data_IF_050379847913
#
_entry.id   IF_050379847913
#
_cell.length_a   1.000
_cell.length_b   1.000
_cell.length_c   1.000
_cell.angle_alpha   90.00
_cell.angle_beta   90.00
_cell.angle_gamma   90.00
#
_symmetry.space_group_name_H-M   'P 1'
#
loop_
_entity.id
_entity.type
_entity.pdbx_description
1 polymer ?
#
# COMPACT_ATOMS: atom_id res chain seq x y z
N UNK A 1 44.34 -45.27 -1.06
CA UNK A 1 44.98 -44.48 -0.44
C UNK A 1 44.14 -43.49 -0.82
N UNK A 2 43.53 -42.39 -0.26
CA UNK A 2 43.57 -42.05 1.19
C UNK A 2 42.23 -40.93 1.24
N UNK A 3 41.21 -41.69 1.86
CA UNK A 3 40.94 -40.48 3.33
C UNK A 3 41.05 -39.30 3.19
N UNK A 4 39.40 -38.39 2.97
CA UNK A 4 38.61 -37.87 3.94
C UNK A 4 39.18 -36.29 4.76
N UNK A 5 37.97 -35.58 4.97
CA UNK A 5 38.25 -34.50 5.59
C UNK A 5 38.47 -32.84 4.84
N UNK A 6 36.96 -32.29 4.47
CA UNK A 6 36.71 -30.79 5.40
C UNK A 6 35.35 -30.61 5.14
N UNK A 7 34.79 -31.03 5.71
CA UNK A 7 33.76 -29.95 6.50
C UNK A 7 33.22 -28.64 5.98
N UNK A 8 31.94 -29.02 6.08
CA UNK A 8 30.80 -28.01 6.27
C UNK A 8 31.37 -26.07 6.98
N UNK A 9 30.93 -25.78 5.05
CA UNK A 9 30.89 -24.33 5.18
C UNK A 9 29.22 -24.01 5.25
N UNK A 10 28.38 -24.19 6.09
CA UNK A 10 27.66 -22.81 7.06
C UNK A 10 26.52 -22.54 6.27
N UNK A 11 25.07 -23.24 5.99
CA UNK A 11 24.25 -22.59 5.90
C UNK A 11 24.45 -21.45 6.84
N UNK A 12 24.68 -20.10 6.47
CA UNK A 12 23.72 -18.72 6.94
C UNK A 12 22.34 -18.93 6.92
N UNK A 13 21.85 -19.45 7.48
CA UNK A 13 20.16 -19.16 7.60
C UNK A 13 20.62 -17.91 8.10
N UNK A 14 19.75 -17.01 7.45
CA UNK A 14 19.20 -15.46 7.77
C UNK A 14 17.55 -15.63 8.22
N UNK A 15 17.85 -16.05 9.26
CA UNK A 15 16.75 -15.88 10.51
C UNK A 15 16.65 -14.49 10.11
N UNK A 16 15.48 -14.35 9.49
CA UNK A 16 14.57 -13.22 9.69
C UNK A 16 13.77 -13.29 10.46
N UNK A 17 14.53 -12.60 11.79
CA UNK A 17 13.59 -12.37 13.09
C UNK A 17 12.45 -11.22 12.50
N UNK A 18 11.48 -11.69 11.94
CA UNK A 18 10.36 -10.52 11.83
C UNK A 18 9.69 -11.02 13.15
N UNK A 19 10.04 -9.56 13.84
CA UNK A 19 9.59 -9.16 14.83
C UNK A 19 8.24 -8.56 14.48
N UNK A 20 7.47 -8.91 15.13
CA UNK A 20 5.64 -8.10 15.35
C UNK A 20 5.67 -7.10 16.05
N UNK A 21 6.03 -6.45 15.56
CA UNK A 21 5.88 -4.83 16.18
C UNK A 21 5.05 -4.36 16.87
N UNK A 22 5.03 -4.43 17.96
CA UNK A 22 3.97 -3.79 18.25
C UNK A 22 3.91 -2.61 18.63
N UNK A 23 2.87 -1.81 17.48
CA UNK A 23 2.93 -0.62 17.46
C UNK A 23 2.22 0.15 18.45
N UNK A 24 1.35 -0.10 19.13
CA UNK A 24 0.66 0.47 20.04
C UNK A 24 1.59 0.71 21.44
N UNK A 25 2.87 0.11 21.24
CA UNK A 25 4.19 0.49 22.24
C UNK A 25 4.88 1.05 21.76
N UNK A 26 5.28 1.79 20.62
CA UNK A 26 6.36 2.31 19.72
C UNK A 26 6.79 3.61 20.74
N UNK A 27 8.39 3.62 20.74
CA UNK A 27 8.42 4.66 21.86
C UNK A 27 9.88 5.19 21.05
N UNK A 28 10.48 4.58 19.94
CA UNK A 28 11.61 5.33 19.15
C UNK A 28 11.30 5.75 18.12
N UNK A 29 11.87 6.63 17.12
CA UNK A 29 11.63 7.27 16.47
C UNK A 29 11.13 5.77 14.95
N UNK A 30 12.60 5.13 15.27
CA UNK A 30 12.71 3.97 14.37
C UNK A 30 11.61 3.26 14.68
N UNK A 31 10.66 2.76 15.48
CA UNK A 31 9.61 2.33 15.63
C UNK A 31 8.42 2.61 15.25
N UNK A 32 8.37 3.95 15.18
CA UNK A 32 7.59 4.67 15.07
C UNK A 32 7.22 4.92 13.36
N UNK A 33 8.08 5.05 12.66
CA UNK A 33 8.47 5.21 11.24
C UNK A 33 8.43 3.43 10.93
N UNK A 34 8.67 2.45 11.29
CA UNK A 34 8.37 1.37 11.02
C UNK A 34 6.62 0.89 11.08
N UNK A 35 6.53 1.23 11.92
CA UNK A 35 4.51 1.18 12.56
C UNK A 35 3.93 2.06 11.15
N UNK A 36 4.04 3.17 10.94
CA UNK A 36 3.64 3.76 9.85
C UNK A 36 4.00 3.44 8.52
N UNK A 37 5.34 2.71 8.39
CA UNK A 37 5.08 1.52 6.92
C UNK A 37 4.61 0.71 6.96
N UNK A 38 4.95 -0.04 8.05
CA UNK A 38 3.27 -1.12 8.05
C UNK A 38 1.83 -0.52 7.73
N UNK A 39 1.27 -0.01 8.03
CA UNK A 39 0.03 0.99 8.47
C UNK A 39 -0.01 1.24 6.53
N UNK A 40 0.89 1.76 6.29
CA UNK A 40 1.13 2.04 4.38
C UNK A 40 1.09 1.05 3.72
N UNK A 41 1.44 0.20 4.21
CA UNK A 41 1.56 -1.21 3.19
C UNK A 41 -0.11 -1.57 3.16
N UNK A 42 -0.48 -1.83 4.34
CA UNK A 42 -1.84 -2.72 4.48
C UNK A 42 -2.48 -1.61 4.02
N UNK A 43 -3.07 -0.03 3.86
CA UNK A 43 -3.96 0.41 2.92
C UNK A 43 -3.46 0.00 1.82
N UNK A 44 -2.70 -0.06 0.73
CA UNK A 44 -2.17 -0.26 0.24
C UNK A 44 -2.47 -1.42 -0.66
N UNK A 45 -2.33 -2.04 0.02
CA UNK A 45 -3.11 -3.89 -0.09
C UNK A 45 -4.08 -3.94 -0.43
N UNK A 46 -4.73 -3.05 0.65
CA UNK A 46 -6.41 -3.14 0.48
C UNK A 46 -7.04 -2.45 -0.86
N UNK A 47 -6.33 -0.85 -1.10
CA UNK A 47 -6.33 -0.53 -2.37
C UNK A 47 -6.56 -1.42 -3.96
N UNK A 48 -5.22 -1.85 -3.80
CA UNK A 48 -5.08 -2.50 -4.87
C UNK A 48 -5.67 -3.91 -4.51
N UNK A 49 -6.25 -4.81 -3.62
CA UNK A 49 -7.20 -5.57 -3.53
C UNK A 49 -8.34 -4.97 -4.14
N UNK A 50 -9.21 -4.33 -4.23
CA UNK A 50 -9.92 -3.48 -4.72
C UNK A 50 -10.18 -3.30 -5.56
N UNK A 51 -9.16 -2.44 -6.27
CA UNK A 51 -8.61 -2.41 -8.30
C UNK A 51 -8.74 -3.30 -8.91
N UNK A 52 -8.17 -4.88 -8.35
CA UNK A 52 -8.41 -5.85 -8.80
C UNK A 52 -9.45 -6.21 -9.32
N UNK A 53 -10.43 -6.39 -7.86
CA UNK A 53 -12.13 -6.43 -8.29
C UNK A 53 -12.70 -5.65 -9.09
N UNK A 54 -12.44 -4.44 -9.16
CA UNK A 54 -13.38 -3.47 -9.55
C UNK A 54 -12.61 -3.67 -11.67
N UNK A 55 -11.14 -3.90 -11.25
CA UNK A 55 -10.72 -4.26 -13.02
C UNK A 55 -11.67 -5.66 -13.24
N UNK A 56 -11.68 -6.59 -13.04
CA UNK A 56 -12.75 -7.82 -13.02
C UNK A 56 -14.18 -7.38 -13.37
N UNK A 57 -14.55 -6.30 -12.50
CA UNK A 57 -16.25 -6.31 -12.90
C UNK A 57 -16.01 -5.72 -14.51
N UNK A 58 -15.34 -4.61 -14.50
CA UNK A 58 -14.87 -4.11 -16.10
C UNK A 58 -13.85 -4.54 -17.06
N UNK A 59 -14.38 -6.52 -16.86
CA UNK A 59 -13.78 -7.11 -17.93
C UNK A 59 -14.64 -6.80 -19.63
N UNK A 60 -15.58 -6.51 -19.41
CA UNK A 60 -16.70 -6.36 -20.65
C UNK A 60 -16.82 -5.47 -20.97
N UNK A 61 -15.87 -3.96 -20.27
CA UNK A 61 -15.90 -2.52 -20.60
C UNK A 61 -14.53 -1.95 -20.43
N UNK A 62 -14.07 -2.04 -21.76
CA UNK A 62 -12.42 -1.88 -22.14
C UNK A 62 -11.90 -0.39 -21.89
N UNK A 63 -12.90 0.57 -21.99
CA UNK A 63 -13.48 1.86 -22.18
C UNK A 63 -12.98 2.20 -20.79
N UNK A 64 -14.17 1.82 -20.04
CA UNK A 64 -14.05 2.00 -18.00
C UNK A 64 -13.10 1.89 -17.80
N UNK A 65 -12.44 0.60 -17.80
CA UNK A 65 -11.16 0.00 -17.70
C UNK A 65 -9.71 1.04 -17.75
N UNK A 66 -10.02 1.75 -18.95
CA UNK A 66 -8.75 2.39 -19.27
C UNK A 66 -9.23 3.72 -19.01
N UNK A 67 -10.24 4.32 -18.14
CA UNK A 67 -10.59 5.48 -17.68
C UNK A 67 -10.14 5.23 -16.12
N UNK A 68 -10.70 4.24 -15.49
CA UNK A 68 -10.16 3.80 -14.52
C UNK A 68 -8.77 3.83 -14.01
N UNK A 69 -7.63 3.38 -15.22
CA UNK A 69 -6.62 2.98 -14.81
C UNK A 69 -5.55 4.04 -15.09
N UNK A 70 -6.30 5.69 -16.01
CA UNK A 70 -5.82 6.81 -16.07
C UNK A 70 -5.79 7.39 -14.85
N UNK A 71 -7.57 7.55 -14.18
CA UNK A 71 -7.43 8.17 -13.01
C UNK A 71 -6.39 7.64 -11.94
N UNK A 72 -6.25 6.37 -11.53
CA UNK A 72 -5.72 5.47 -10.67
C UNK A 72 -4.27 6.28 -10.90
N UNK A 73 -3.88 6.27 -12.39
CA UNK A 73 -2.43 7.09 -11.81
C UNK A 73 -2.30 8.08 -11.90
N UNK A 74 -3.36 8.71 -12.78
CA UNK A 74 -3.25 10.38 -12.23
C UNK A 74 -3.15 10.97 -10.55
N UNK A 75 -3.96 10.21 -9.84
CA UNK A 75 -4.21 9.68 -8.31
C UNK A 75 -3.01 9.71 -7.16
N UNK A 76 -2.34 8.43 -8.06
CA UNK A 76 -0.89 7.73 -7.14
C UNK A 76 0.02 9.18 -7.23
N UNK A 77 0.26 9.98 -8.61
CA UNK A 77 0.63 11.08 -8.76
C UNK A 77 0.75 12.28 -7.75
N UNK A 78 -0.68 12.33 -7.77
CA UNK A 78 -1.16 13.37 -6.87
C UNK A 78 -0.79 13.33 -5.55
N UNK A 79 -1.42 12.16 -5.10
CA UNK A 79 -1.09 11.58 -3.94
C UNK A 79 0.79 11.64 -3.38
N UNK A 80 1.42 10.77 -4.28
CA UNK A 80 3.22 11.11 -3.77
C UNK A 80 3.71 12.83 -3.89
N UNK A 81 2.96 13.47 -4.65
CA UNK A 81 3.04 14.88 -4.95
C UNK A 81 2.58 15.72 -2.89
N UNK A 82 1.43 15.64 -2.84
CA UNK A 82 0.70 16.20 -1.99
C UNK A 82 1.56 15.79 -0.53
N UNK A 83 1.59 14.42 -0.18
CA UNK A 83 2.39 13.77 1.22
C UNK A 83 3.82 14.31 1.08
N UNK A 84 4.66 14.43 -0.43
CA UNK A 84 5.95 15.40 -0.60
C UNK A 84 5.57 16.65 0.29
N UNK A 85 5.09 17.32 -0.27
CA UNK A 85 4.79 18.64 0.52
C UNK A 85 3.81 19.00 1.59
N UNK A 86 3.72 17.91 1.94
CA UNK A 86 2.52 18.08 3.30
C UNK A 86 4.03 17.77 4.19
N UNK A 87 5.16 16.72 4.14
CA UNK A 87 5.76 16.53 5.03
C UNK A 87 6.96 17.25 4.54
N UNK A 88 6.87 18.33 3.71
CA UNK A 88 8.65 19.13 3.32
C UNK A 88 9.19 20.53 4.79
N UNK A 89 8.04 20.48 5.49
CA UNK A 89 8.53 21.01 6.60
C UNK A 89 9.47 20.03 7.57
N UNK A 90 9.64 19.05 7.45
CA UNK A 90 10.83 18.05 8.38
C UNK A 90 11.42 17.29 7.58
N UNK A 91 11.66 17.61 6.21
CA UNK A 91 12.26 16.91 5.55
C UNK A 91 14.43 16.85 6.08
N UNK A 92 14.55 15.53 5.69
CA UNK A 92 16.24 15.48 6.03
C UNK A 92 15.94 15.04 7.66
N UNK A 93 14.88 15.36 7.98
CA UNK A 93 14.57 14.72 10.13
C UNK A 93 14.23 13.21 9.79
N UNK A 94 14.63 12.57 10.78
CA UNK A 94 13.91 11.71 11.79
C UNK A 94 12.50 11.26 11.69
N UNK A 95 11.78 12.16 11.76
CA UNK A 95 10.35 12.46 11.42
C UNK A 95 9.87 12.34 10.13
N UNK A 96 10.79 12.45 9.04
CA UNK A 96 9.93 12.79 7.89
C UNK A 96 9.36 11.13 7.04
N UNK A 97 9.78 10.43 7.81
CA UNK A 97 9.28 8.90 6.90
C UNK A 97 7.82 8.44 7.32
N UNK A 98 7.93 8.65 8.83
CA UNK A 98 6.62 8.92 9.71
C UNK A 98 5.18 9.73 8.74
N UNK A 99 5.72 10.72 8.97
CA UNK A 99 4.68 12.03 8.12
C UNK A 99 4.46 11.70 6.79
N UNK A 100 5.56 11.37 6.02
CA UNK A 100 5.22 10.88 4.56
C UNK A 100 4.01 9.72 4.70
N UNK A 101 4.16 8.77 5.40
CA UNK A 101 3.69 7.47 5.18
C UNK A 101 2.65 7.61 5.67
N UNK A 102 2.05 8.88 7.03
CA UNK A 102 1.00 8.71 7.56
C UNK A 102 -0.09 9.53 6.70
N UNK A 103 0.74 10.59 5.94
CA UNK A 103 0.16 10.87 4.61
C UNK A 103 -0.47 10.10 3.64
N UNK A 104 0.61 9.05 3.07
CA UNK A 104 -0.08 8.32 2.08
C UNK A 104 -0.63 7.49 2.58
N UNK A 105 -0.87 6.82 3.66
CA UNK A 105 -2.23 6.25 4.56
C UNK A 105 -3.17 6.46 4.32
N UNK A 106 -3.64 7.59 4.72
CA UNK A 106 -4.98 8.75 5.04
C UNK A 106 -5.59 9.09 3.90
N UNK A 107 -4.66 9.40 2.63
CA UNK A 107 -5.26 9.45 1.10
C UNK A 107 -5.37 8.52 0.92
N UNK A 108 -4.72 7.15 0.81
CA UNK A 108 -5.06 5.58 0.63
C UNK A 108 -6.62 4.83 1.07
N UNK A 109 -6.36 5.53 2.66
CA UNK A 109 -7.72 4.79 2.72
C UNK A 109 -8.92 5.74 2.57
N UNK A 110 -8.91 7.14 2.05
CA UNK A 110 -10.22 8.02 1.56
C UNK A 110 -10.03 7.20 0.07
N UNK A 111 -9.57 6.81 -0.78
CA UNK A 111 -9.41 6.02 -2.37
C UNK A 111 -9.81 5.14 -2.02
N UNK A 112 -9.80 4.06 -1.12
CA UNK A 112 -10.58 2.78 -0.92
C UNK A 112 -12.05 2.88 -0.43
N UNK A 113 -12.30 4.04 0.23
CA UNK A 113 -13.89 4.20 0.61
C UNK A 113 -14.38 4.60 -0.69
N UNK A 114 -13.65 5.26 -1.52
CA UNK A 114 -14.29 5.26 -3.29
C UNK A 114 -14.43 4.33 -3.92
N UNK A 115 -13.36 3.46 -3.87
CA UNK A 115 -13.75 2.01 -4.47
C UNK A 115 -14.66 1.22 -4.00
N UNK A 116 -14.72 1.17 -2.78
CA UNK A 116 -15.94 0.48 -1.78
C UNK A 116 -17.55 1.04 -2.37
N UNK A 117 -17.76 2.49 -2.36
CA UNK A 117 -18.54 3.02 -2.88
C UNK A 117 -19.18 2.62 -4.11
N UNK A 118 -17.99 2.69 -5.04
CA UNK A 118 -18.47 1.64 -6.79
C UNK A 118 -18.77 0.55 -7.01
N UNK A 119 -18.03 -0.32 -5.78
CA UNK A 119 -18.42 -1.85 -5.11
C UNK A 119 -19.98 -1.61 -4.97
N UNK A 120 -20.40 -0.93 -4.71
CA UNK A 120 -21.76 -1.10 -3.67
C UNK A 120 -23.05 -1.09 -4.60
N UNK A 121 -23.04 -0.59 -5.96
CA UNK A 121 -23.77 -0.03 -6.63
C UNK A 121 -25.13 -1.10 -7.02
N UNK A 122 -26.35 -0.23 -7.26
CA UNK A 122 -27.59 -1.16 -7.55
C UNK A 122 -27.88 -0.96 -9.19
N UNK A 123 -28.36 -2.22 -9.49
CA UNK A 123 -28.75 -2.47 -10.82
C UNK A 123 -29.86 -0.70 -10.94
N UNK A 124 -29.42 -0.35 -12.61
CA UNK A 124 -30.30 1.32 -12.55
C UNK A 124 -29.25 2.77 -12.02
N UNK A 125 -28.23 2.17 -11.11
CA UNK A 125 -27.74 3.35 -10.43
C UNK A 125 -26.70 4.22 -11.55
N UNK A 126 -27.37 5.39 -12.13
CA UNK A 126 -26.57 6.18 -13.25
C UNK A 126 -25.55 6.84 -12.67
N UNK A 127 -25.71 6.21 -11.37
CA UNK A 127 -23.72 7.85 -10.78
C UNK A 127 -23.02 6.14 -10.41
N UNK A 128 -23.12 5.44 -10.80
CA UNK A 128 -21.79 4.07 -10.49
C UNK A 128 -21.16 3.90 -12.21
N UNK A 129 -20.07 4.05 -12.23
CA UNK A 129 -19.00 3.01 -12.82
C UNK A 129 -18.50 1.69 -12.95
N UNK A 130 -19.28 1.34 -12.12
CA UNK A 130 -18.65 -0.52 -12.04
C UNK A 130 -20.14 -1.45 -11.87
N UNK A 131 -20.47 -2.00 -13.00
CA UNK A 131 -21.32 -3.30 -13.19
C UNK A 131 -21.60 -3.90 -11.41
N UNK A 132 -22.51 -4.41 -11.26
CA UNK A 132 -22.64 -5.45 -10.24
C UNK A 132 -22.26 -6.73 -11.02
N UNK A 133 -21.87 -7.63 -9.47
CA UNK A 133 -20.84 -8.57 -9.75
C UNK A 133 -21.58 -9.70 -10.11
#
# INVERSE_FOLDING_TARGET
MSSRLLLALTLLLFVALAQADDCANATTQGEMNQCAAQEKNAADNELNSLYKQITARLKNNPEGKQLLVKAQRAWIGFRDTECKFSASGVEGGSVYPLIYSNCITALTKARVETFKTYLKCKEGDLSCPVPEA
#
